data_IF_134957116344
#
_entry.id   IF_134957116344
#
_cell.length_a   1.000
_cell.length_b   1.000
_cell.length_c   1.000
_cell.angle_alpha   90.00
_cell.angle_beta   90.00
_cell.angle_gamma   90.00
#
_symmetry.space_group_name_H-M   'P 1'
#
loop_
_entity.id
_entity.type
_entity.pdbx_description
1 polymer ?
#
# COMPACT_ATOMS: atom_id res chain seq x y z
N UNK A 1 -16.14 -17.07 0.66
CA UNK A 1 -15.79 -16.64 -0.82
C UNK A 1 -14.93 -15.40 -0.95
N UNK A 2 -13.31 -15.98 -1.16
CA UNK A 2 -12.24 -14.40 -1.16
C UNK A 2 -12.50 -14.35 -2.91
N UNK A 3 -13.16 -12.87 -2.89
CA UNK A 3 -12.91 -11.82 -4.31
C UNK A 3 -11.87 -12.13 -4.47
N UNK A 4 -11.21 -12.56 -5.42
CA UNK A 4 -9.90 -12.63 -5.79
C UNK A 4 -9.89 -11.47 -6.86
N UNK A 5 -9.50 -10.15 -6.03
CA UNK A 5 -9.69 -9.05 -7.14
C UNK A 5 -8.24 -8.84 -7.87
N UNK A 6 -8.59 -8.75 -9.24
CA UNK A 6 -7.40 -9.11 -10.13
C UNK A 6 -6.40 -7.75 -10.42
N UNK A 7 -5.39 -7.63 -9.17
CA UNK A 7 -5.02 -6.10 -9.25
C UNK A 7 -4.35 -5.49 -10.44
N UNK A 8 -3.68 -6.88 -11.37
CA UNK A 8 -3.22 -6.22 -12.64
C UNK A 8 -4.12 -5.55 -13.76
N UNK A 9 -5.18 -6.37 -14.12
CA UNK A 9 -6.71 -5.93 -14.89
C UNK A 9 -7.25 -4.42 -14.15
N UNK A 10 -6.92 -4.64 -12.97
CA UNK A 10 -7.94 -2.90 -12.19
C UNK A 10 -6.39 -2.28 -12.62
N UNK A 11 -5.60 -2.43 -12.22
CA UNK A 11 -4.49 -1.23 -12.63
C UNK A 11 -4.59 -0.97 -14.28
N UNK A 12 -4.51 -2.11 -15.11
CA UNK A 12 -4.36 -2.19 -16.39
C UNK A 12 -5.60 -1.23 -16.84
N UNK A 13 -6.95 -1.14 -16.14
CA UNK A 13 -7.59 -0.63 -16.60
C UNK A 13 -7.66 0.87 -16.21
N UNK A 14 -7.05 1.52 -14.97
CA UNK A 14 -6.66 2.63 -14.98
C UNK A 14 -5.98 3.11 -15.80
N UNK A 15 -4.78 2.92 -15.96
CA UNK A 15 -3.58 2.83 -16.89
C UNK A 15 -4.34 3.29 -18.52
N UNK A 16 -4.76 2.33 -18.84
CA UNK A 16 -6.20 2.56 -19.88
C UNK A 16 -7.07 3.60 -20.02
N UNK A 17 -7.51 4.00 -18.89
CA UNK A 17 -8.45 5.31 -18.66
C UNK A 17 -7.29 6.82 -18.99
N UNK A 18 -6.40 6.67 -18.22
CA UNK A 18 -5.70 7.74 -18.12
C UNK A 18 -5.22 8.25 -19.71
N UNK A 19 -4.82 7.11 -20.16
CA UNK A 19 -4.73 7.06 -21.82
C UNK A 19 -5.76 7.30 -22.85
N UNK A 20 -6.61 6.98 -22.46
CA UNK A 20 -7.97 7.30 -23.22
C UNK A 20 -7.91 9.22 -23.39
N UNK A 21 -8.18 9.94 -21.97
CA UNK A 21 -7.88 10.99 -21.87
C UNK A 21 -7.24 12.14 -22.22
N UNK A 22 -5.75 11.46 -21.78
CA UNK A 22 -4.57 12.33 -22.54
C UNK A 22 -5.10 12.33 -24.07
N UNK A 23 -5.39 11.61 -24.63
CA UNK A 23 -5.57 11.11 -25.90
C UNK A 23 -6.33 12.35 -26.49
N UNK A 24 -7.78 12.22 -25.56
CA UNK A 24 -8.77 13.20 -26.11
C UNK A 24 -8.41 14.90 -25.82
N UNK A 25 -7.51 15.11 -24.37
CA UNK A 25 -6.62 16.21 -24.30
C UNK A 25 -5.87 16.77 -25.35
N UNK A 26 -5.35 15.58 -25.55
CA UNK A 26 -4.17 16.20 -27.07
C UNK A 26 -5.21 16.27 -28.15
N UNK A 27 -5.94 15.98 -29.06
CA UNK A 27 -6.68 16.01 -29.96
C UNK A 27 -7.87 16.79 -29.65
N UNK A 28 -7.94 17.80 -28.52
CA UNK A 28 -9.21 18.77 -28.20
C UNK A 28 -8.09 20.15 -28.48
N UNK A 29 -6.80 19.80 -27.97
CA UNK A 29 -5.89 21.23 -28.45
C UNK A 29 -5.48 21.34 -29.72
N UNK A 30 -5.23 20.32 -30.01
CA UNK A 30 -4.39 20.08 -31.45
C UNK A 30 -5.35 21.28 -33.06
N UNK A 31 -6.34 21.56 -32.52
CA UNK A 31 -6.91 22.43 -33.53
C UNK A 31 -6.17 24.18 -33.61
N UNK A 32 -5.46 24.35 -31.89
CA UNK A 32 -5.57 25.47 -31.38
C UNK A 32 -4.03 25.65 -31.80
N UNK A 33 -3.29 24.70 -32.28
CA UNK A 33 -1.60 24.37 -32.48
C UNK A 33 -0.89 24.92 -33.53
N UNK A 34 -0.02 25.67 -33.84
CA UNK A 34 0.56 25.57 -35.74
C UNK A 34 1.64 24.65 -35.35
N UNK A 35 2.07 24.93 -36.52
CA UNK A 35 3.15 24.07 -37.24
C UNK A 35 4.57 23.73 -36.20
N UNK A 36 4.89 24.43 -35.74
CA UNK A 36 5.59 24.56 -34.77
C UNK A 36 5.32 24.02 -32.95
N UNK A 37 3.99 23.33 -33.04
CA UNK A 37 3.20 23.28 -32.06
C UNK A 37 2.54 24.28 -31.02
N UNK A 38 3.29 25.70 -31.36
CA UNK A 38 2.86 27.25 -30.15
C UNK A 38 1.01 26.88 -30.56
N UNK A 39 0.79 27.39 -29.46
CA UNK A 39 -0.68 28.12 -29.73
C UNK A 39 -0.76 29.05 -30.55
N UNK A 40 -1.67 28.95 -31.48
CA UNK A 40 -2.19 30.27 -32.12
C UNK A 40 -2.74 31.79 -31.43
N UNK A 41 -1.34 32.70 -31.82
CA UNK A 41 -2.02 33.84 -31.04
C UNK A 41 -3.48 34.52 -31.16
N UNK A 42 -4.07 33.75 -32.32
CA UNK A 42 -5.29 34.47 -32.60
C UNK A 42 -6.16 33.84 -32.02
N UNK A 43 -6.42 33.03 -31.24
CA UNK A 43 -7.03 31.39 -30.63
C UNK A 43 -6.89 31.30 -29.33
N UNK A 44 -5.78 31.99 -28.74
CA UNK A 44 -5.17 31.56 -27.60
C UNK A 44 -5.60 31.85 -26.33
N UNK A 45 -7.04 32.69 -26.32
CA UNK A 45 -7.99 32.35 -25.33
C UNK A 45 -8.76 31.06 -25.20
N UNK A 46 -9.58 30.75 -26.51
CA UNK A 46 -10.04 29.34 -26.88
C UNK A 46 -9.32 28.19 -26.49
N UNK A 47 -7.64 28.52 -26.52
CA UNK A 47 -6.60 27.24 -26.45
C UNK A 47 -6.58 27.20 -24.86
N UNK A 48 -6.63 28.55 -24.23
CA UNK A 48 -6.04 28.66 -22.46
C UNK A 48 -7.52 27.90 -21.72
N UNK A 49 -8.36 28.09 -22.21
CA UNK A 49 -9.90 27.81 -21.41
C UNK A 49 -10.02 26.10 -21.90
N UNK A 50 -9.80 25.88 -22.76
CA UNK A 50 -9.56 24.45 -23.65
C UNK A 50 -8.61 23.56 -22.40
N UNK A 51 -7.35 24.55 -22.47
CA UNK A 51 -6.40 23.75 -21.59
C UNK A 51 -7.23 23.61 -19.92
N UNK A 52 -7.63 24.85 -19.52
CA UNK A 52 -8.06 24.74 -18.15
C UNK A 52 -9.02 23.27 -17.92
N UNK A 53 -9.70 23.06 -19.15
CA UNK A 53 -11.06 22.84 -18.59
C UNK A 53 -10.24 20.88 -18.90
N UNK A 54 -9.41 20.64 -19.76
CA UNK A 54 -8.38 19.45 -19.48
C UNK A 54 -7.86 19.17 -18.38
N UNK A 55 -7.04 20.27 -17.92
CA UNK A 55 -5.99 20.12 -16.40
C UNK A 55 -7.56 20.19 -15.49
N UNK A 56 -8.61 20.66 -15.43
CA UNK A 56 -9.56 20.37 -14.52
C UNK A 56 -10.24 18.44 -14.32
N UNK A 57 -10.59 18.38 -15.42
CA UNK A 57 -10.61 16.58 -15.76
C UNK A 57 -9.30 15.87 -15.10
N UNK A 58 -8.10 16.01 -15.75
CA UNK A 58 -7.16 15.36 -15.17
C UNK A 58 -7.15 15.79 -13.95
N UNK A 59 -7.16 16.52 -13.09
CA UNK A 59 -6.86 16.62 -11.64
C UNK A 59 -8.34 15.98 -11.07
N UNK A 60 -9.51 15.81 -11.86
CA UNK A 60 -10.67 14.67 -11.04
C UNK A 60 -10.41 13.63 -11.53
N UNK A 61 -9.79 13.34 -12.31
CA UNK A 61 -9.56 11.78 -12.19
C UNK A 61 -8.00 11.10 -11.52
N UNK A 62 -7.30 12.18 -11.32
CA UNK A 62 -6.08 11.84 -10.45
C UNK A 62 -6.98 11.66 -8.79
N UNK A 63 -7.89 12.69 -8.29
CA UNK A 63 -8.52 12.46 -7.36
C UNK A 63 -9.21 11.17 -7.01
N UNK A 64 -9.95 10.59 -7.74
CA UNK A 64 -10.48 9.16 -7.92
C UNK A 64 -9.79 8.57 -8.36
N UNK A 65 -8.42 8.85 -9.05
CA UNK A 65 -7.26 7.28 -9.28
C UNK A 65 -6.46 7.22 -7.40
N UNK A 66 -6.70 8.17 -6.86
CA UNK A 66 -5.78 8.08 -5.70
C UNK A 66 -6.71 7.51 -4.52
N UNK A 67 -8.43 7.85 -4.78
CA UNK A 67 -9.27 6.83 -4.20
C UNK A 67 -9.49 5.58 -4.24
N UNK A 68 -9.21 5.39 -5.10
CA UNK A 68 -9.25 3.44 -5.72
C UNK A 68 -8.35 3.32 -5.24
N UNK A 69 -6.97 3.56 -5.70
CA UNK A 69 -5.71 3.14 -5.14
C UNK A 69 -5.76 3.09 -3.39
N UNK A 70 -6.06 3.55 -2.84
CA UNK A 70 -6.52 3.63 -1.37
C UNK A 70 -7.46 2.51 -1.34
N UNK A 71 -8.38 2.49 -1.94
CA UNK A 71 -8.97 1.69 -1.69
C UNK A 71 -8.93 0.22 -1.83
N UNK A 72 -7.86 -0.07 -2.58
CA UNK A 72 -7.55 -1.64 -2.81
C UNK A 72 -6.21 -1.44 -2.06
N UNK A 73 -5.48 -0.70 -1.88
CA UNK A 73 -4.00 -0.99 -1.38
C UNK A 73 -4.26 -0.63 -0.01
N UNK A 74 -5.49 -0.10 0.66
CA UNK A 74 -5.03 1.22 2.16
C UNK A 74 -4.12 2.14 2.11
N UNK A 75 -4.16 2.71 3.08
CA UNK A 75 -3.55 4.22 3.29
C UNK A 75 -2.18 4.06 2.87
N UNK A 76 -1.56 4.29 2.20
CA UNK A 76 -0.06 4.61 2.49
C UNK A 76 0.67 5.04 3.76
N UNK A 77 1.69 3.92 3.99
CA UNK A 77 1.88 3.94 5.54
C UNK A 77 3.33 4.60 5.79
N UNK A 78 3.97 5.51 6.31
CA UNK A 78 5.45 5.58 6.07
C UNK A 78 6.33 4.70 5.88
N UNK A 79 7.69 5.04 5.56
CA UNK A 79 8.63 3.98 5.19
C UNK A 79 8.87 3.76 4.23
N UNK A 80 9.69 2.42 4.28
CA UNK A 80 9.80 1.77 3.43
C UNK A 80 9.72 0.42 3.38
N UNK A 81 9.41 -0.62 2.57
CA UNK A 81 8.91 -1.80 2.81
C UNK A 81 10.05 -2.98 3.14
N UNK A 82 9.80 -3.47 4.14
CA UNK A 82 11.06 -4.11 5.22
C UNK A 82 10.33 -5.82 5.43
N UNK A 83 11.26 -6.73 5.18
CA UNK A 83 10.82 -8.57 4.69
C UNK A 83 11.30 -8.42 6.57
N UNK A 84 10.56 -9.21 7.42
CA UNK A 84 11.38 -9.72 8.83
C UNK A 84 11.16 -11.25 8.61
N UNK A 85 12.11 -12.46 8.66
CA UNK A 85 12.03 -13.96 9.00
C UNK A 85 11.91 -14.59 10.00
N UNK A 86 11.13 -15.23 10.11
CA UNK A 86 10.76 -16.33 11.28
C UNK A 86 11.17 -17.39 11.56
N UNK A 87 11.45 -18.12 11.80
CA UNK A 87 11.12 -19.91 12.36
C UNK A 87 10.77 -20.27 13.58
N UNK A 88 9.04 -20.93 13.15
CA UNK A 88 8.35 -21.32 14.07
C UNK A 88 8.94 -22.70 14.15
N UNK A 89 7.96 -23.55 14.64
CA UNK A 89 7.35 -24.63 15.02
C UNK A 89 8.45 -25.79 13.93
N UNK A 90 7.90 -25.34 12.38
CA UNK A 90 7.85 -25.69 10.94
C UNK A 90 9.27 -26.26 10.93
N UNK A 91 10.21 -25.33 11.21
CA UNK A 91 11.82 -25.56 11.44
C UNK A 91 12.13 -26.63 11.65
N UNK A 92 11.48 -28.08 13.03
CA UNK A 92 11.96 -28.82 13.12
C UNK A 92 11.73 -29.97 12.30
N UNK A 93 10.30 -29.81 11.36
CA UNK A 93 9.99 -30.93 10.32
C UNK A 93 11.17 -30.68 8.90
N UNK A 94 12.01 -29.22 8.99
CA UNK A 94 12.44 -28.94 7.70
C UNK A 94 12.13 -27.93 7.23
N UNK A 95 10.64 -27.35 7.18
CA UNK A 95 10.39 -26.48 6.53
C UNK A 95 10.94 -25.27 6.46
N UNK A 96 10.36 -23.96 5.59
CA UNK A 96 11.37 -22.78 5.37
C UNK A 96 10.56 -21.69 6.58
N UNK A 97 11.35 -20.98 6.71
CA UNK A 97 10.50 -20.01 7.82
C UNK A 97 9.23 -18.81 6.87
N UNK A 98 8.77 -18.68 7.67
CA UNK A 98 8.04 -16.89 7.43
C UNK A 98 8.17 -15.90 7.27
N UNK A 99 8.01 -15.17 6.16
CA UNK A 99 8.56 -13.66 5.88
C UNK A 99 7.21 -13.09 6.16
N UNK A 100 7.66 -12.06 6.96
CA UNK A 100 6.51 -10.83 6.61
C UNK A 100 6.83 -9.78 6.61
N UNK A 101 5.77 -8.87 5.60
CA UNK A 101 6.32 -8.16 5.21
C UNK A 101 5.54 -6.54 6.12
N UNK A 102 6.17 -5.21 6.29
CA UNK A 102 5.93 -4.18 7.37
C UNK A 102 6.36 -3.00 6.35
N UNK A 103 6.24 -1.80 6.85
CA UNK A 103 6.66 -0.22 6.07
C UNK A 103 7.55 -0.34 7.41
N UNK A 104 8.80 0.49 7.53
CA UNK A 104 9.48 0.75 8.74
C UNK A 104 10.47 2.00 7.94
N UNK A 105 10.98 2.37 8.89
CA UNK A 105 12.64 3.26 8.71
C UNK A 105 14.11 2.62 8.59
N UNK A 106 14.10 0.98 9.47
CA UNK A 106 14.92 0.19 9.18
C UNK A 106 14.78 -0.84 9.93
N UNK A 107 15.78 -1.97 10.31
CA UNK A 107 14.72 -3.37 10.67
C UNK A 107 14.85 -3.65 12.03
N UNK A 108 14.94 -2.13 13.36
CA UNK A 108 14.63 -2.63 13.91
C UNK A 108 13.31 -2.26 14.46
N UNK A 109 13.06 -1.02 13.87
CA UNK A 109 11.80 0.04 13.59
C UNK A 109 10.64 -1.10 12.92
N UNK A 110 11.16 -2.11 12.16
CA UNK A 110 9.91 -2.84 11.75
C UNK A 110 9.68 -3.80 12.22
N UNK A 111 10.87 -4.71 13.28
CA UNK A 111 10.66 -5.68 13.74
C UNK A 111 9.51 -5.07 15.22
N UNK A 112 9.59 -4.25 15.60
CA UNK A 112 8.58 -3.16 16.81
C UNK A 112 7.75 -3.29 15.91
N UNK A 113 7.55 -2.83 14.96
CA UNK A 113 6.03 -2.33 14.16
C UNK A 113 5.58 -4.09 14.34
N UNK A 114 6.05 -4.76 13.69
CA UNK A 114 5.99 -6.25 13.18
C UNK A 114 5.24 -6.93 14.64
N UNK A 115 5.80 -6.87 15.89
CA UNK A 115 5.33 -7.06 17.09
C UNK A 115 3.88 -6.38 17.38
N UNK A 116 3.48 -5.19 16.85
CA UNK A 116 2.82 -4.61 17.09
C UNK A 116 1.20 -5.00 16.58
N UNK A 117 1.46 -5.72 15.35
CA UNK A 117 0.56 -6.20 14.53
C UNK A 117 -0.73 -7.72 15.15
N UNK A 118 -1.76 -7.47 15.36
CA UNK A 118 -2.50 -8.39 15.59
C UNK A 118 -1.88 -10.19 14.73
N UNK A 119 -2.21 -9.88 13.91
CA UNK A 119 -1.86 -11.06 12.44
C UNK A 119 -0.27 -11.87 12.93
N UNK A 120 0.77 -10.97 13.41
CA UNK A 120 2.01 -11.57 13.90
C UNK A 120 2.00 -12.23 14.95
N UNK A 121 1.24 -11.86 15.35
CA UNK A 121 0.83 -12.03 17.29
C UNK A 121 -0.10 -13.72 17.58
N UNK A 122 -1.18 -13.53 16.36
CA UNK A 122 -1.74 -14.61 16.17
C UNK A 122 -0.96 -15.76 15.80
N UNK A 123 -0.20 -15.56 14.93
CA UNK A 123 0.86 -16.20 14.22
C UNK A 123 1.81 -16.74 15.19
N UNK A 124 2.61 -16.10 15.90
CA UNK A 124 3.40 -16.34 16.82
C UNK A 124 2.55 -17.10 18.05
N UNK A 125 1.83 -16.36 18.61
CA UNK A 125 0.96 -17.61 19.63
C UNK A 125 0.70 -18.99 19.15
N UNK A 126 0.65 -19.43 18.09
CA UNK A 126 0.04 -20.59 17.30
C UNK A 126 1.60 -21.41 17.03
N UNK A 127 2.64 -20.87 17.40
CA UNK A 127 4.11 -21.21 17.52
C UNK A 127 4.15 -21.99 18.65
N UNK A 128 3.20 -22.50 19.11
CA UNK A 128 3.61 -23.64 20.90
C UNK A 128 3.06 -24.79 20.33
N UNK A 129 4.19 -25.81 20.74
CA UNK A 129 4.04 -27.06 21.19
C UNK A 129 3.27 -27.66 21.86
N UNK A 130 2.36 -28.71 21.00
CA UNK A 130 0.77 -29.31 21.48
C UNK A 130 1.47 -29.73 22.97
N UNK A 131 0.37 -29.08 24.14
CA UNK A 131 0.69 -29.48 25.40
C UNK A 131 1.79 -29.17 25.86
N UNK A 132 2.27 -28.28 25.30
CA UNK A 132 3.14 -26.95 26.36
C UNK A 132 2.84 -26.68 27.30
N UNK A 133 3.01 -26.73 28.72
CA UNK A 133 2.94 -25.75 29.48
C UNK A 133 2.19 -24.40 29.46
N UNK A 134 1.08 -24.25 30.48
CA UNK A 134 0.48 -22.87 30.25
C UNK A 134 1.70 -21.70 30.67
N UNK A 135 1.70 -20.91 30.17
CA UNK A 135 3.07 -19.84 30.03
C UNK A 135 4.14 -19.91 29.86
N UNK A 136 4.75 -21.39 28.78
CA UNK A 136 5.82 -21.46 28.17
C UNK A 136 5.68 -20.40 26.62
N UNK A 137 6.66 -19.88 26.71
CA UNK A 137 7.09 -18.79 25.20
C UNK A 137 6.72 -19.60 23.65
N UNK A 138 6.33 -19.02 22.86
CA UNK A 138 6.40 -20.01 21.87
C UNK A 138 7.53 -20.33 21.24
N UNK A 139 7.30 -21.26 20.46
CA UNK A 139 9.16 -21.64 20.20
C UNK A 139 9.64 -20.71 18.56
N UNK A 140 9.50 -19.33 18.61
CA UNK A 140 9.75 -18.55 17.39
C UNK A 140 11.17 -18.17 17.61
N UNK A 141 11.87 -18.05 16.22
CA UNK A 141 13.69 -17.95 15.99
C UNK A 141 13.73 -17.02 15.18
N UNK A 142 13.92 -15.24 15.30
CA UNK A 142 14.55 -14.20 14.54
C UNK A 142 15.30 -14.67 13.44
N UNK A 143 15.52 -14.91 12.38
CA UNK A 143 16.17 -15.28 10.96
C UNK A 143 16.56 -13.78 10.42
N UNK A 144 17.53 -12.84 11.01
CA UNK A 144 18.41 -11.98 11.14
C UNK A 144 18.96 -11.88 9.26
N UNK A 145 19.52 -13.12 8.83
CA UNK A 145 20.36 -13.13 7.84
C UNK A 145 19.88 -13.30 6.36
N UNK A 146 17.93 -13.63 6.78
CA UNK A 146 16.86 -13.60 5.58
C UNK A 146 16.18 -12.83 5.68
N UNK A 147 16.48 -11.65 6.97
CA UNK A 147 15.26 -10.54 7.34
C UNK A 147 16.49 -9.33 6.40
N UNK A 148 15.34 -8.51 5.24
CA UNK A 148 15.98 -7.57 4.65
C UNK A 148 15.27 -6.51 4.19
N UNK A 149 15.49 -5.26 3.70
CA UNK A 149 14.74 -4.25 2.78
C UNK A 149 14.33 -4.54 1.72
N UNK A 150 13.12 -4.18 1.38
CA UNK A 150 12.07 -4.50 0.64
C UNK A 150 11.25 -5.72 0.67
N UNK A 151 10.55 -6.53 -0.53
CA UNK A 151 9.48 -7.46 -0.41
C UNK A 151 11.08 -8.81 -1.17
N UNK A 152 10.24 -10.25 -1.16
CA UNK A 152 11.20 -10.97 -1.61
C UNK A 152 10.78 -11.15 -2.69
N UNK A 153 11.91 -11.20 -3.67
CA UNK A 153 10.94 -11.22 -5.19
C UNK A 153 10.47 -12.85 -5.29
N UNK A 154 10.87 -13.82 -4.65
CA UNK A 154 9.76 -15.09 -4.61
C UNK A 154 9.85 -16.01 -3.23
N UNK A 155 8.51 -16.58 -3.24
CA UNK A 155 8.74 -17.48 -2.16
C UNK A 155 6.98 -16.83 -1.26
N UNK A 156 6.21 -17.37 -0.62
CA UNK A 156 5.32 -17.09 0.31
C UNK A 156 5.48 -16.12 1.68
N UNK A 157 4.76 -15.12 1.45
CA UNK A 157 4.59 -13.81 2.66
C UNK A 157 3.95 -13.74 3.01
N UNK A 158 4.06 -12.75 4.02
CA UNK A 158 2.32 -12.59 4.49
C UNK A 158 2.52 -10.69 4.59
N UNK A 159 1.93 -9.80 3.51
CA UNK A 159 1.99 -8.91 3.40
C UNK A 159 0.93 -8.14 4.67
N UNK A 160 1.48 -7.49 5.67
CA UNK A 160 0.86 -6.97 6.34
C UNK A 160 0.56 -5.58 6.88
N UNK A 161 1.42 -4.95 5.27
CA UNK A 161 1.22 -3.36 5.33
C UNK A 161 0.07 -2.57 5.10
N UNK A 162 -1.18 -3.43 4.88
CA UNK A 162 -2.55 -3.09 5.09
C UNK A 162 -3.07 -3.19 6.09
N UNK A 163 -2.73 -3.84 7.14
CA UNK A 163 -3.02 -4.26 8.22
C UNK A 163 -2.48 -2.92 9.71
N UNK A 164 -1.20 -2.28 9.00
CA UNK A 164 -0.29 -1.88 9.67
C UNK A 164 -1.06 -0.33 9.18
N UNK A 165 -1.68 -0.02 8.28
CA UNK A 165 -1.88 0.99 7.46
C UNK A 165 -3.55 1.30 8.51
N UNK A 166 -4.23 0.22 8.83
CA UNK A 166 -5.57 0.39 9.46
C UNK A 166 -5.25 0.57 11.03
N UNK A 167 -4.12 -0.02 11.71
CA UNK A 167 -3.75 0.36 13.10
C UNK A 167 -2.98 1.78 13.17
N UNK A 168 -2.50 2.54 12.20
CA UNK A 168 -2.25 3.85 12.12
C UNK A 168 -3.44 4.69 12.03
N UNK A 169 -4.64 4.54 11.45
CA UNK A 169 -5.32 5.42 10.80
C UNK A 169 -6.92 5.42 12.14
N UNK A 170 -6.67 3.97 12.63
CA UNK A 170 -7.64 3.97 14.34
C UNK A 170 -6.76 4.62 15.15
N UNK A 171 -5.23 5.09 15.15
CA UNK A 171 -4.66 5.79 16.24
C UNK A 171 -4.66 7.15 16.06
N UNK A 172 -4.89 7.48 14.77
CA UNK A 172 -5.35 8.87 14.68
C UNK A 172 -6.54 9.42 15.07
N UNK A 173 -7.79 8.27 14.78
CA UNK A 173 -9.03 8.59 14.73
C UNK A 173 -9.13 8.97 16.36
N UNK A 174 -8.39 7.69 17.41
CA UNK A 174 -8.40 7.69 19.07
C UNK A 174 -7.98 9.11 19.60
N UNK A 175 -6.54 9.76 18.79
CA UNK A 175 -5.85 10.94 19.21
C UNK A 175 -6.93 12.08 18.85
N UNK A 176 -7.61 11.80 18.02
CA UNK A 176 -8.63 13.38 17.44
C UNK A 176 -9.91 13.22 18.27
N UNK A 177 -10.17 12.10 19.26
CA UNK A 177 -11.21 12.35 20.15
C UNK A 177 -11.54 13.50 21.09
N UNK A 178 -12.48 14.46 21.32
CA UNK A 178 -12.44 15.64 21.91
C UNK A 178 -13.00 14.86 23.52
N UNK A 179 -11.84 15.32 24.03
CA UNK A 179 -11.99 15.47 26.03
C UNK A 179 -13.71 15.83 25.65
N UNK A 180 -14.66 15.09 26.28
CA UNK A 180 -15.95 15.42 26.46
C UNK A 180 -15.80 15.76 27.80
N UNK A 181 -15.39 16.49 28.15
CA UNK A 181 -16.24 17.81 29.50
C UNK A 181 -17.11 16.96 30.07
N UNK A 182 -17.10 16.19 30.91
CA UNK A 182 -18.23 16.18 31.67
C UNK A 182 -18.48 17.27 32.54
N UNK A 183 -19.50 17.80 32.49
CA UNK A 183 -20.40 18.42 33.81
C UNK A 183 -21.09 18.26 34.75
#
# INVERSE_FOLDING_TARGET
MSDTIDYVGYVHGLVRRYRDMDACHTESLAPYLGADGDADPRRYADYDETRATNALQAAEFLAELVGELVALCGEPVPGEAFTLTFAGLERHDGEKPYGFVVCARDLDDARRTLTGLPSFREWFEGQRPLGAPDGQAPDVLFVADESHPGIPAWGAYSDLRREQAAAASASAVNAAAPLSLSA
#
